data_IF_845939308565
#
_entry.id   IF_845939308565
#
_cell.length_a   1.000
_cell.length_b   1.000
_cell.length_c   1.000
_cell.angle_alpha   90.00
_cell.angle_beta   90.00
_cell.angle_gamma   90.00
#
_symmetry.space_group_name_H-M   'P 1'
#
loop_
_entity.id
_entity.type
_entity.pdbx_description
1 polymer ?
#
# COMPACT_ATOMS: atom_id res chain seq x y z
N UNK A 1 -41.44 18.32 -36.63
CA UNK A 1 -41.29 19.94 -36.88
C UNK A 1 -42.75 20.16 -36.85
N UNK A 2 -43.53 21.05 -36.17
CA UNK A 2 -44.99 21.25 -36.13
C UNK A 2 -45.58 21.13 -37.98
N UNK A 3 -46.32 20.64 -38.44
CA UNK A 3 -46.84 20.40 -39.19
C UNK A 3 -47.72 22.09 -40.09
N UNK A 4 -47.03 22.84 -40.70
CA UNK A 4 -47.17 24.40 -41.07
C UNK A 4 -47.94 24.47 -43.15
N UNK A 5 -48.83 25.36 -42.89
CA UNK A 5 -48.53 25.62 -44.15
C UNK A 5 -47.32 26.15 -45.05
N UNK A 6 -46.19 26.35 -44.51
CA UNK A 6 -45.19 26.68 -45.65
C UNK A 6 -44.36 25.45 -46.13
N UNK A 7 -45.04 23.88 -44.85
CA UNK A 7 -44.10 22.68 -44.79
C UNK A 7 -44.83 22.36 -46.20
N UNK A 8 -46.82 21.97 -46.36
CA UNK A 8 -47.47 21.92 -47.36
C UNK A 8 -47.45 22.52 -48.54
N UNK A 9 -46.66 24.05 -48.54
CA UNK A 9 -46.49 24.41 -49.90
C UNK A 9 -45.37 23.95 -50.92
N UNK A 10 -44.45 22.99 -49.80
CA UNK A 10 -43.53 22.49 -50.46
C UNK A 10 -43.56 21.19 -51.08
N UNK A 11 -44.84 20.57 -49.96
CA UNK A 11 -45.50 19.41 -50.99
C UNK A 11 -46.43 19.34 -52.07
N UNK A 12 -46.83 20.57 -51.93
CA UNK A 12 -47.75 21.04 -53.29
C UNK A 12 -47.13 22.26 -53.92
N UNK A 13 -46.96 21.49 -55.17
CA UNK A 13 -46.21 21.96 -56.32
C UNK A 13 -47.13 23.08 -57.42
N UNK A 14 -47.49 24.31 -56.41
CA UNK A 14 -48.56 25.20 -57.11
C UNK A 14 -48.31 25.46 -58.47
N UNK A 15 -47.12 25.62 -59.34
CA UNK A 15 -47.21 25.44 -60.73
C UNK A 15 -46.96 24.43 -61.49
N UNK A 16 -47.15 23.09 -61.20
CA UNK A 16 -47.73 22.17 -61.98
C UNK A 16 -48.89 22.01 -62.06
N UNK A 17 -50.23 22.20 -60.73
CA UNK A 17 -51.30 22.49 -60.92
C UNK A 17 -51.87 23.76 -62.09
N UNK A 18 -51.60 24.94 -61.76
CA UNK A 18 -51.81 25.95 -62.70
C UNK A 18 -51.46 24.93 -64.19
N UNK A 19 -50.51 24.44 -64.31
CA UNK A 19 -50.10 23.87 -65.92
C UNK A 19 -50.85 22.65 -66.14
N UNK A 20 -51.18 22.11 -65.37
CA UNK A 20 -52.02 21.32 -65.36
C UNK A 20 -53.73 21.71 -65.79
N UNK A 21 -53.89 22.44 -65.06
CA UNK A 21 -55.09 23.10 -65.18
C UNK A 21 -55.47 24.14 -66.37
N UNK A 22 -54.13 24.41 -67.10
CA UNK A 22 -54.12 25.16 -68.24
C UNK A 22 -54.30 24.40 -69.28
N UNK A 23 -53.79 23.02 -69.33
CA UNK A 23 -53.48 22.20 -70.37
C UNK A 23 -55.20 21.23 -70.51
N UNK A 24 -55.66 21.30 -69.19
CA UNK A 24 -57.15 20.48 -69.27
C UNK A 24 -58.31 21.39 -69.67
N UNK A 25 -57.85 22.63 -69.26
CA UNK A 25 -58.88 24.10 -70.04
C UNK A 25 -58.32 24.11 -71.43
N UNK A 26 -57.33 23.70 -71.79
CA UNK A 26 -57.03 23.29 -73.38
C UNK A 26 -57.63 22.00 -74.09
N UNK A 27 -57.88 21.41 -73.54
CA UNK A 27 -57.82 19.54 -74.01
C UNK A 27 -59.57 19.90 -74.16
N UNK A 28 -60.17 20.37 -72.98
CA UNK A 28 -61.97 20.55 -72.77
C UNK A 28 -62.48 20.99 -73.91
N UNK A 29 -61.76 22.51 -74.09
CA UNK A 29 -62.02 23.63 -75.40
C UNK A 29 -61.90 23.18 -76.95
N UNK A 30 -61.05 21.97 -76.90
CA UNK A 30 -60.69 21.34 -78.11
C UNK A 30 -61.89 20.78 -78.48
N UNK A 31 -63.14 20.19 -78.16
CA UNK A 31 -64.23 19.56 -78.32
C UNK A 31 -65.41 20.51 -78.03
N UNK A 32 -66.65 19.95 -79.46
CA UNK A 32 -66.19 18.59 -79.67
C UNK A 32 -66.04 18.93 -81.37
N UNK A 33 -65.11 20.24 -81.53
CA UNK A 33 -64.58 20.21 -82.92
C UNK A 33 -63.42 19.74 -83.38
N UNK A 34 -63.81 18.67 -84.73
CA UNK A 34 -62.51 17.94 -85.59
C UNK A 34 -61.20 19.29 -86.19
N UNK A 35 -61.33 20.04 -85.39
CA UNK A 35 -60.47 21.68 -86.10
C UNK A 35 -59.33 21.83 -84.69
N UNK A 36 -58.30 21.73 -84.78
CA UNK A 36 -57.47 21.91 -83.55
C UNK A 36 -56.48 22.91 -84.10
N UNK A 37 -56.87 23.85 -85.12
CA UNK A 37 -56.12 24.97 -85.38
C UNK A 37 -55.99 26.14 -84.36
N UNK A 38 -55.30 27.12 -84.43
CA UNK A 38 -55.07 27.92 -83.29
C UNK A 38 -56.05 29.47 -84.09
N UNK A 39 -56.16 29.31 -85.28
CA UNK A 39 -57.46 30.23 -85.28
C UNK A 39 -59.12 29.82 -85.05
N UNK A 40 -58.94 28.82 -84.45
CA UNK A 40 -59.99 28.47 -84.04
C UNK A 40 -60.39 28.20 -82.30
N UNK A 41 -59.26 28.15 -82.05
CA UNK A 41 -58.67 28.63 -80.20
C UNK A 41 -59.41 29.98 -79.89
N UNK A 42 -58.91 30.66 -80.85
CA UNK A 42 -59.12 32.29 -80.51
C UNK A 42 -60.94 32.78 -80.73
N UNK A 43 -61.28 31.72 -80.95
CA UNK A 43 -62.75 32.11 -81.50
C UNK A 43 -63.77 32.32 -79.78
N UNK A 44 -64.45 33.51 -80.10
CA UNK A 44 -64.90 33.87 -78.93
C UNK A 44 -65.72 32.45 -78.16
N UNK A 45 -66.36 31.89 -78.75
CA UNK A 45 -67.37 30.26 -78.41
C UNK A 45 -66.13 29.95 -77.38
N UNK A 46 -65.08 29.84 -78.44
CA UNK A 46 -64.24 28.75 -77.28
C UNK A 46 -63.12 29.39 -76.31
N UNK A 47 -63.33 30.43 -76.40
CA UNK A 47 -62.56 31.40 -75.48
C UNK A 47 -63.50 30.98 -73.64
N UNK A 48 -64.58 31.64 -74.30
CA UNK A 48 -66.12 30.92 -73.08
C UNK A 48 -66.04 29.70 -72.65
N UNK A 49 -66.01 28.62 -73.14
CA UNK A 49 -66.06 27.73 -73.01
C UNK A 49 -64.12 27.42 -72.18
N UNK A 50 -62.86 27.61 -72.72
CA UNK A 50 -61.83 27.80 -72.28
C UNK A 50 -62.18 28.63 -70.82
N UNK A 51 -62.66 29.91 -70.62
CA UNK A 51 -62.92 30.74 -69.19
C UNK A 51 -63.69 29.73 -68.06
N UNK A 52 -64.90 29.08 -68.99
CA UNK A 52 -65.18 28.66 -67.75
C UNK A 52 -64.92 27.16 -67.45
N UNK A 53 -64.29 26.35 -68.16
CA UNK A 53 -63.72 25.16 -67.62
C UNK A 53 -62.16 25.30 -66.94
N UNK A 54 -61.47 26.85 -67.19
CA UNK A 54 -60.62 27.08 -66.18
C UNK A 54 -61.23 27.50 -64.85
N UNK A 55 -62.39 28.17 -64.46
CA UNK A 55 -62.93 28.52 -63.55
C UNK A 55 -63.66 27.63 -62.92
N UNK A 56 -63.91 26.31 -63.26
CA UNK A 56 -64.61 25.09 -62.50
C UNK A 56 -63.17 24.41 -62.38
N UNK A 57 -61.72 24.58 -62.89
CA UNK A 57 -60.74 24.02 -62.35
C UNK A 57 -60.33 24.75 -61.35
N UNK A 58 -60.42 25.93 -60.97
CA UNK A 58 -60.11 26.73 -60.32
C UNK A 58 -60.68 26.46 -58.79
N UNK A 59 -62.11 25.80 -58.78
CA UNK A 59 -62.66 25.38 -57.82
C UNK A 59 -62.54 23.94 -57.25
N UNK A 60 -62.31 23.58 -57.96
CA UNK A 60 -62.08 21.59 -57.86
C UNK A 60 -61.05 21.50 -57.51
N UNK A 61 -59.70 22.38 -58.09
CA UNK A 61 -58.36 22.36 -57.57
C UNK A 61 -58.19 22.86 -55.64
N UNK A 62 -59.14 24.27 -55.61
CA UNK A 62 -59.11 24.39 -54.64
C UNK A 62 -59.95 23.86 -53.16
N UNK A 63 -60.71 22.41 -53.20
CA UNK A 63 -60.71 21.96 -52.87
C UNK A 63 -60.32 20.58 -52.41
N UNK A 64 -59.30 20.35 -53.50
CA UNK A 64 -58.50 19.10 -53.29
C UNK A 64 -57.18 19.62 -52.37
N UNK A 65 -56.84 21.20 -53.04
CA UNK A 65 -55.93 21.37 -51.97
C UNK A 65 -56.53 21.19 -50.63
N UNK A 66 -57.38 21.95 -50.16
CA UNK A 66 -58.35 22.39 -48.89
C UNK A 66 -58.21 20.93 -48.07
N UNK A 67 -58.68 19.98 -48.58
CA UNK A 67 -58.99 18.30 -48.15
C UNK A 67 -57.50 17.39 -48.05
N UNK A 68 -56.17 17.74 -48.99
CA UNK A 68 -54.99 17.51 -48.55
C UNK A 68 -54.42 18.43 -47.76
N UNK A 69 -54.08 19.52 -47.60
CA UNK A 69 -54.15 20.52 -46.46
C UNK A 69 -54.84 20.06 -44.99
N UNK A 70 -55.83 19.45 -44.48
CA UNK A 70 -56.50 18.98 -43.70
C UNK A 70 -55.72 17.89 -43.18
N UNK A 71 -55.82 16.95 -44.35
CA UNK A 71 -55.13 15.37 -44.05
C UNK A 71 -53.85 15.30 -43.79
N UNK A 72 -52.95 16.38 -44.35
CA UNK A 72 -51.69 17.16 -43.89
C UNK A 72 -51.20 17.45 -43.01
N UNK A 73 -52.17 18.62 -42.12
CA UNK A 73 -51.99 19.00 -41.09
C UNK A 73 -52.88 18.13 -39.61
N UNK A 74 -53.67 17.16 -39.87
CA UNK A 74 -54.12 16.38 -39.28
C UNK A 74 -53.22 15.35 -38.85
N UNK A 75 -52.25 15.23 -39.76
CA UNK A 75 -51.50 13.94 -40.07
C UNK A 75 -52.15 12.60 -39.84
N UNK A 76 -53.33 12.31 -40.39
CA UNK A 76 -54.07 11.25 -41.06
C UNK A 76 -53.37 10.14 -41.30
N UNK A 77 -51.78 10.52 -42.11
CA UNK A 77 -51.16 9.21 -42.57
C UNK A 77 -51.01 8.49 -41.78
N UNK A 78 -50.15 8.84 -40.75
CA UNK A 78 -49.55 8.61 -39.71
C UNK A 78 -50.67 7.95 -38.24
N UNK A 79 -51.59 8.50 -38.32
CA UNK A 79 -52.52 8.51 -37.42
C UNK A 79 -53.90 7.19 -37.46
N UNK A 80 -54.46 7.25 -38.52
CA UNK A 80 -55.31 6.36 -39.14
C UNK A 80 -55.51 6.15 -40.96
N UNK A 81 -54.56 5.75 -41.63
CA UNK A 81 -54.44 5.84 -43.09
C UNK A 81 -55.77 5.77 -43.67
N UNK A 82 -56.51 4.69 -42.98
CA UNK A 82 -58.33 4.34 -43.42
C UNK A 82 -59.22 5.67 -43.86
N UNK A 83 -58.82 6.76 -42.20
CA UNK A 83 -59.75 8.02 -42.73
C UNK A 83 -58.68 8.95 -43.99
N UNK A 84 -57.48 8.76 -43.84
CA UNK A 84 -56.51 9.52 -45.25
C UNK A 84 -57.53 9.10 -46.31
N UNK A 85 -57.16 7.65 -46.68
CA UNK A 85 -57.82 7.42 -47.65
C UNK A 85 -59.62 7.68 -47.90
N UNK A 86 -60.18 7.42 -46.90
CA UNK A 86 -61.53 7.94 -46.59
C UNK A 86 -61.67 9.33 -46.89
N UNK A 87 -61.06 10.69 -46.91
CA UNK A 87 -60.79 11.75 -47.17
C UNK A 87 -60.89 12.11 -48.14
N UNK A 88 -59.46 11.27 -48.70
CA UNK A 88 -58.96 11.45 -49.90
C UNK A 88 -59.68 11.25 -51.29
N UNK A 89 -60.69 9.99 -50.85
CA UNK A 89 -61.98 9.25 -51.55
C UNK A 89 -63.25 10.49 -51.77
N UNK A 90 -63.46 10.58 -50.87
CA UNK A 90 -65.04 11.33 -50.63
C UNK A 90 -64.39 13.12 -50.61
N UNK A 91 -63.62 13.34 -50.47
CA UNK A 91 -63.54 14.89 -50.13
C UNK A 91 -62.74 15.15 -51.13
N UNK A 92 -61.26 14.72 -51.84
CA UNK A 92 -60.62 14.91 -53.30
C UNK A 92 -61.27 13.88 -53.97
N UNK A 93 -61.90 13.36 -53.92
CA UNK A 93 -62.55 12.82 -55.72
C UNK A 93 -64.22 12.88 -55.77
N UNK A 94 -64.70 12.25 -55.01
CA UNK A 94 -66.32 12.52 -55.29
C UNK A 94 -66.80 13.91 -54.51
N UNK A 95 -66.68 14.47 -54.22
CA UNK A 95 -66.97 16.05 -53.54
C UNK A 95 -66.81 16.80 -54.72
N UNK A 96 -65.72 17.09 -55.28
CA UNK A 96 -65.35 17.60 -56.69
C UNK A 96 -65.77 17.22 -57.81
N UNK A 97 -66.13 16.25 -58.03
CA UNK A 97 -66.70 15.55 -59.49
C UNK A 97 -68.26 15.77 -59.38
N UNK A 98 -68.88 15.82 -58.27
CA UNK A 98 -70.33 15.85 -58.12
C UNK A 98 -70.21 17.68 -58.01
N UNK A 99 -69.48 18.83 -57.64
CA UNK A 99 -69.47 19.85 -58.01
C UNK A 99 -69.15 20.48 -59.59
N UNK A 100 -68.40 19.24 -59.98
CA UNK A 100 -67.88 19.84 -61.11
C UNK A 100 -68.95 19.61 -62.20
N UNK A 101 -69.50 18.58 -62.09
CA UNK A 101 -70.74 18.09 -63.02
C UNK A 101 -71.92 18.98 -63.02
N UNK A 102 -72.11 19.69 -61.51
CA UNK A 102 -73.18 20.59 -61.70
C UNK A 102 -72.87 21.76 -62.30
N UNK A 103 -71.30 22.15 -61.99
CA UNK A 103 -71.00 23.61 -62.40
C UNK A 103 -70.85 23.40 -63.77
N UNK A 104 -70.72 22.14 -64.34
CA UNK A 104 -70.63 22.39 -65.78
C UNK A 104 -72.38 22.23 -66.48
N UNK A 105 -73.18 21.72 -66.00
CA UNK A 105 -74.83 21.73 -66.32
C UNK A 105 -75.23 22.75 -66.29
N UNK A 106 -74.48 23.79 -65.48
CA UNK A 106 -75.09 25.54 -65.19
C UNK A 106 -74.41 26.21 -65.64
N UNK A 107 -73.37 26.15 -66.17
CA UNK A 107 -72.53 26.90 -67.19
C UNK A 107 -72.44 27.00 -68.61
N UNK A 108 -72.67 25.39 -68.84
CA UNK A 108 -72.05 24.89 -70.50
C UNK A 108 -73.04 25.31 -71.19
N UNK A 109 -73.54 25.66 -72.57
CA UNK A 109 -75.02 25.68 -73.04
C UNK A 109 -75.05 24.20 -73.42
N UNK A 110 -76.71 24.00 -73.39
CA UNK A 110 -76.88 22.53 -73.85
C UNK A 110 -76.79 22.25 -74.58
N UNK A 111 -76.36 22.58 -75.92
CA UNK A 111 -75.70 22.22 -77.49
C UNK A 111 -74.41 21.48 -77.39
N UNK A 112 -73.83 21.69 -75.88
CA UNK A 112 -72.71 21.17 -75.50
C UNK A 112 -72.72 19.75 -74.76
N UNK A 113 -73.75 20.09 -73.57
CA UNK A 113 -74.30 19.00 -73.06
C UNK A 113 -74.76 17.64 -73.33
N UNK A 114 -75.68 18.28 -74.50
CA UNK A 114 -76.64 17.20 -75.01
C UNK A 114 -75.81 16.04 -76.18
N UNK A 115 -74.49 16.44 -76.14
CA UNK A 115 -73.41 15.83 -77.50
C UNK A 115 -73.21 14.47 -76.49
N UNK A 116 -73.51 12.93 -77.47
CA UNK A 116 -73.12 11.67 -76.91
C UNK A 116 -71.48 11.78 -76.43
N UNK A 117 -70.90 12.85 -76.82
CA UNK A 117 -69.10 12.34 -76.73
C UNK A 117 -69.03 13.04 -75.10
N UNK A 118 -69.49 14.06 -75.23
CA UNK A 118 -69.69 15.16 -73.87
C UNK A 118 -69.56 13.84 -72.29
N UNK A 119 -69.49 12.93 -72.83
CA UNK A 119 -69.61 11.79 -71.70
C UNK A 119 -68.09 11.34 -71.17
N UNK A 120 -67.56 11.31 -72.42
CA UNK A 120 -65.94 10.81 -72.37
C UNK A 120 -65.16 12.09 -72.04
N UNK A 121 -65.38 13.37 -71.80
CA UNK A 121 -64.67 14.77 -71.30
C UNK A 121 -64.53 14.62 -70.03
N UNK A 122 -66.44 14.15 -69.47
CA UNK A 122 -66.65 13.74 -68.04
C UNK A 122 -65.49 13.34 -67.37
N UNK A 123 -65.14 11.77 -67.70
CA UNK A 123 -64.78 10.41 -67.39
C UNK A 123 -63.62 10.77 -67.31
N UNK A 124 -62.48 11.69 -68.30
CA UNK A 124 -61.61 12.10 -68.55
C UNK A 124 -61.33 13.29 -67.43
N UNK A 125 -62.17 13.92 -67.17
CA UNK A 125 -61.53 14.72 -66.30
C UNK A 125 -61.72 14.13 -64.62
N UNK A 126 -62.74 13.32 -65.04
CA UNK A 126 -62.90 12.48 -63.02
C UNK A 126 -61.83 11.48 -63.25
N UNK A 127 -61.30 11.09 -64.28
CA UNK A 127 -59.48 10.37 -64.22
C UNK A 127 -58.43 11.20 -64.23
N UNK A 128 -59.00 12.21 -64.37
CA UNK A 128 -57.63 13.39 -64.12
C UNK A 128 -57.81 13.67 -62.50
N UNK A 129 -58.77 13.93 -62.32
CA UNK A 129 -59.28 14.17 -60.71
C UNK A 129 -58.50 13.01 -59.70
N UNK A 130 -58.92 11.55 -59.83
CA UNK A 130 -58.40 10.25 -59.47
C UNK A 130 -56.63 10.35 -59.33
N UNK A 131 -56.22 10.63 -60.21
CA UNK A 131 -54.72 10.51 -61.04
C UNK A 131 -54.43 11.66 -60.10
N UNK A 132 -54.67 12.56 -59.56
CA UNK A 132 -54.48 14.09 -59.26
C UNK A 132 -54.30 14.08 -57.86
N UNK A 133 -55.50 13.45 -56.90
CA UNK A 133 -55.58 13.28 -55.92
C UNK A 133 -54.61 12.19 -55.04
N UNK A 134 -54.80 10.68 -55.98
CA UNK A 134 -53.68 10.20 -55.57
C UNK A 134 -52.12 10.04 -56.06
N UNK A 135 -51.80 10.92 -56.68
CA UNK A 135 -50.55 11.74 -56.84
C UNK A 135 -50.32 12.96 -55.46
N UNK A 136 -51.58 13.43 -55.17
CA UNK A 136 -51.11 14.03 -53.84
C UNK A 136 -50.97 13.59 -52.85
N UNK A 137 -51.79 11.91 -52.55
CA UNK A 137 -52.06 11.67 -51.59
C UNK A 137 -50.21 10.65 -51.20
N UNK A 138 -49.90 10.08 -52.19
CA UNK A 138 -48.17 10.09 -52.18
C UNK A 138 -47.47 10.87 -51.92
N UNK A 139 -47.51 11.98 -52.82
CA UNK A 139 -46.61 13.38 -52.03
C UNK A 139 -46.94 13.17 -50.44
N UNK A 140 -47.97 13.42 -49.90
CA UNK A 140 -48.02 14.04 -48.91
C UNK A 140 -47.50 12.32 -47.48
N UNK A 141 -48.27 11.28 -48.12
CA UNK A 141 -47.23 10.60 -47.63
C UNK A 141 -45.99 10.23 -47.36
N UNK A 142 -45.24 10.45 -48.49
CA UNK A 142 -43.35 10.42 -49.00
C UNK A 142 -42.95 11.12 -47.93
N UNK A 143 -43.23 12.21 -47.67
CA UNK A 143 -42.78 13.67 -46.59
C UNK A 143 -43.25 13.03 -45.34
N UNK A 144 -44.59 12.76 -45.30
CA UNK A 144 -44.45 12.05 -43.37
C UNK A 144 -42.96 11.00 -43.42
N UNK A 145 -43.25 10.22 -44.19
CA UNK A 145 -42.47 9.04 -44.30
C UNK A 145 -41.18 9.39 -44.13
N UNK A 146 -40.78 10.18 -45.20
CA UNK A 146 -39.14 10.95 -44.84
C UNK A 146 -38.85 11.61 -43.11
N UNK A 147 -40.25 12.25 -43.22
CA UNK A 147 -39.99 12.80 -41.48
C UNK A 147 -39.13 12.19 -40.35
N UNK A 148 -40.35 11.16 -40.71
CA UNK A 148 -40.48 9.65 -39.60
C UNK A 148 -38.93 9.64 -39.69
N UNK A 149 -38.81 9.12 -40.65
CA UNK A 149 -37.31 8.29 -40.95
C UNK A 149 -35.96 8.97 -39.76
N UNK A 150 -36.24 10.42 -40.58
CA UNK A 150 -35.00 11.07 -39.84
C UNK A 150 -35.37 11.45 -38.61
N UNK A 151 -36.49 11.17 -38.27
CA UNK A 151 -36.97 11.83 -36.65
C UNK A 151 -36.18 10.49 -36.09
N UNK A 152 -36.83 9.21 -36.57
CA UNK A 152 -36.35 7.84 -35.45
C UNK A 152 -34.59 7.97 -35.77
N UNK A 153 -33.83 8.30 -36.80
CA UNK A 153 -32.31 8.30 -37.19
C UNK A 153 -31.97 9.34 -36.08
N UNK A 154 -32.49 10.56 -35.92
CA UNK A 154 -31.65 11.41 -34.76
C UNK A 154 -31.84 10.32 -33.40
N UNK A 155 -33.20 10.10 -33.27
CA UNK A 155 -33.16 9.50 -32.27
C UNK A 155 -32.37 8.55 -31.88
N UNK A 156 -31.92 7.58 -32.81
CA UNK A 156 -30.78 6.93 -32.78
C UNK A 156 -29.63 7.09 -32.47
N UNK A 157 -28.94 8.72 -32.99
CA UNK A 157 -27.69 8.92 -32.88
C UNK A 157 -28.11 10.02 -31.53
N UNK A 158 -28.85 10.24 -30.94
CA UNK A 158 -29.17 11.15 -29.51
C UNK A 158 -28.91 9.90 -28.62
N UNK A 159 -29.63 8.79 -28.56
CA UNK A 159 -29.45 7.98 -27.22
C UNK A 159 -27.84 7.20 -27.96
N UNK A 160 -26.89 6.73 -28.76
CA UNK A 160 -26.03 6.43 -28.80
C UNK A 160 -25.03 7.38 -28.00
N UNK A 161 -25.43 8.82 -28.18
CA UNK A 161 -24.40 9.89 -27.60
C UNK A 161 -24.72 9.71 -26.07
N UNK A 162 -26.00 9.40 -25.98
CA UNK A 162 -26.19 9.37 -24.04
C UNK A 162 -25.41 8.19 -23.56
N UNK A 163 -25.63 6.57 -24.70
CA UNK A 163 -25.27 5.69 -23.93
C UNK A 163 -23.33 6.00 -23.77
N UNK A 164 -22.75 7.02 -24.96
CA UNK A 164 -21.42 7.24 -24.40
C UNK A 164 -20.82 8.41 -23.61
N UNK A 165 -21.56 8.80 -23.32
CA UNK A 165 -22.07 9.94 -21.88
C UNK A 165 -22.09 8.65 -20.73
N UNK A 166 -22.73 8.03 -21.02
CA UNK A 166 -23.33 7.09 -19.96
C UNK A 166 -21.48 5.94 -19.33
N UNK A 167 -21.31 5.83 -20.63
CA UNK A 167 -20.44 4.68 -20.26
C UNK A 167 -19.45 5.75 -19.77
N UNK A 168 -18.17 7.05 -20.96
CA UNK A 168 -17.49 8.34 -19.87
C UNK A 168 -17.78 8.18 -18.18
N UNK A 169 -19.04 8.34 -17.61
CA UNK A 169 -19.65 8.39 -16.34
C UNK A 169 -18.98 7.26 -15.50
N UNK A 170 -19.56 5.78 -16.15
CA UNK A 170 -18.89 5.03 -15.32
C UNK A 170 -17.67 4.53 -15.22
N UNK A 171 -17.07 5.14 -16.28
CA UNK A 171 -15.49 4.68 -16.35
C UNK A 171 -14.59 5.63 -15.06
N UNK A 172 -15.48 7.23 -15.12
CA UNK A 172 -14.93 8.29 -14.39
C UNK A 172 -15.15 7.51 -12.54
N UNK A 173 -16.64 7.21 -12.41
CA UNK A 173 -16.65 6.32 -11.04
C UNK A 173 -15.92 5.68 -11.19
N UNK A 174 -15.47 4.87 -12.00
CA UNK A 174 -14.53 3.69 -11.67
C UNK A 174 -13.52 4.41 -11.35
N UNK A 175 -13.05 5.57 -11.61
CA UNK A 175 -11.69 5.56 -11.47
C UNK A 175 -11.41 6.65 -10.00
N UNK A 176 -12.73 7.36 -10.15
CA UNK A 176 -12.91 7.54 -8.48
C UNK A 176 -12.81 6.65 -6.87
N UNK A 177 -13.47 5.61 -7.39
CA UNK A 177 -13.61 4.14 -6.28
C UNK A 177 -12.32 3.94 -6.04
N UNK A 178 -11.43 3.84 -7.07
CA UNK A 178 -9.95 3.48 -7.09
C UNK A 178 -9.00 4.22 -6.22
N UNK A 179 -9.29 5.36 -6.47
CA UNK A 179 -8.48 6.79 -5.72
C UNK A 179 -9.20 6.44 -4.13
N UNK A 180 -10.65 6.36 -4.02
CA UNK A 180 -11.07 6.86 -2.67
C UNK A 180 -10.46 5.20 -1.84
N UNK A 181 -10.31 4.28 -2.71
CA UNK A 181 -9.53 2.46 -2.30
C UNK A 181 -8.04 2.97 -1.64
N UNK A 182 -7.09 3.87 -2.58
CA UNK A 182 -6.23 4.52 -2.23
C UNK A 182 -5.67 5.43 -1.45
N UNK A 183 -6.96 6.46 -0.92
CA UNK A 183 -6.98 7.29 -0.25
C UNK A 183 -7.31 6.07 1.65
N UNK A 184 -7.77 5.25 1.41
CA UNK A 184 -8.62 4.80 2.69
C UNK A 184 -7.12 3.45 3.11
N UNK A 185 -6.41 3.30 1.48
CA UNK A 185 -5.30 2.22 2.62
C UNK A 185 -4.10 3.71 2.40
N UNK A 186 -4.20 4.95 2.57
CA UNK A 186 -3.28 6.04 2.77
C UNK A 186 -3.43 6.25 4.35
N UNK A 187 -4.82 6.09 4.76
CA UNK A 187 -4.85 6.96 5.67
C UNK A 187 -4.88 5.81 7.15
N UNK A 188 -4.83 4.27 6.95
CA UNK A 188 -4.72 3.16 7.22
C UNK A 188 -3.37 3.20 7.69
N UNK A 189 -2.84 4.22 6.56
CA UNK A 189 -0.59 3.79 6.90
C UNK A 189 -0.63 4.31 7.52
N UNK A 190 -1.09 5.94 7.34
CA UNK A 190 -0.83 7.16 8.51
C UNK A 190 -1.18 7.11 9.77
N UNK A 191 -2.14 6.23 9.97
CA UNK A 191 -2.59 6.05 11.56
C UNK A 191 -1.88 4.74 12.28
N UNK A 192 -1.52 3.71 11.52
CA UNK A 192 -0.46 2.48 11.95
C UNK A 192 0.77 3.75 12.19
N UNK A 193 1.19 4.52 11.41
CA UNK A 193 2.65 5.48 11.59
C UNK A 193 2.34 6.35 12.74
N UNK A 194 1.04 7.24 12.73
CA UNK A 194 0.81 8.32 13.83
C UNK A 194 1.16 6.87 15.64
N UNK A 195 -0.02 5.96 15.27
CA UNK A 195 0.00 5.24 16.65
C UNK A 195 1.21 4.69 16.94
N UNK A 196 2.45 4.22 16.13
CA UNK A 196 3.88 3.85 16.49
C UNK A 196 4.69 4.86 16.70
N UNK A 197 4.51 6.21 16.05
CA UNK A 197 5.39 7.83 16.80
C UNK A 197 4.55 7.81 18.17
N UNK A 198 3.44 7.40 18.36
CA UNK A 198 3.12 7.89 19.76
C UNK A 198 3.32 6.86 21.03
N UNK A 199 3.39 5.34 20.45
CA UNK A 199 3.93 4.50 21.20
C UNK A 199 5.49 4.81 21.51
N UNK A 200 6.55 5.36 20.44
CA UNK A 200 7.66 5.32 20.94
C UNK A 200 7.91 6.75 21.26
N UNK A 201 6.56 7.40 21.47
CA UNK A 201 7.16 8.59 22.63
C UNK A 201 6.90 8.37 23.82
N UNK A 202 5.98 7.43 24.03
CA UNK A 202 5.55 6.82 25.35
C UNK A 202 6.84 6.48 25.88
N UNK A 203 7.41 5.46 25.38
CA UNK A 203 8.33 4.30 25.59
C UNK A 203 9.61 5.44 26.05
N UNK A 204 9.78 6.25 25.41
CA UNK A 204 11.40 7.40 25.57
C UNK A 204 10.47 8.24 27.07
N UNK A 205 9.11 8.39 26.88
CA UNK A 205 9.06 9.88 28.11
C UNK A 205 9.30 8.74 29.44
N UNK A 206 9.06 7.43 29.53
CA UNK A 206 9.03 6.50 30.34
C UNK A 206 10.87 6.35 30.49
N UNK A 207 11.59 6.21 29.58
CA UNK A 207 13.33 5.92 29.86
C UNK A 207 13.42 7.28 30.43
N UNK A 208 13.22 8.46 29.77
CA UNK A 208 13.56 9.61 30.49
C UNK A 208 13.18 9.32 32.05
N UNK A 209 11.98 9.28 32.68
CA UNK A 209 11.89 9.66 33.86
C UNK A 209 12.59 8.36 34.78
N UNK A 210 13.08 7.24 34.35
CA UNK A 210 13.65 6.06 35.12
C UNK A 210 15.18 6.99 35.07
N UNK A 211 15.89 7.47 33.78
CA UNK A 211 16.79 8.28 34.03
C UNK A 211 16.85 9.24 35.12
N UNK A 212 16.21 9.84 34.96
CA UNK A 212 15.65 11.05 36.28
C UNK A 212 15.73 10.57 37.51
N UNK A 213 15.16 9.27 37.62
CA UNK A 213 14.79 9.10 38.99
C UNK A 213 16.37 8.40 39.50
N UNK A 214 17.20 7.37 38.42
CA UNK A 214 18.43 6.82 38.94
C UNK A 214 19.19 8.57 38.90
N UNK A 215 19.12 9.46 38.11
CA UNK A 215 20.24 10.31 38.71
C UNK A 215 19.87 11.14 39.77
N UNK A 216 18.36 11.70 40.01
CA UNK A 216 18.16 11.95 41.82
C UNK A 216 19.22 10.58 42.76
N UNK A 217 18.85 9.46 42.21
CA UNK A 217 19.42 8.71 43.64
C UNK A 217 21.06 8.91 43.72
N UNK A 218 21.64 9.03 42.21
CA UNK A 218 23.12 8.80 41.96
C UNK A 218 23.41 10.69 42.91
N UNK A 219 23.00 11.42 42.95
CA UNK A 219 23.26 13.31 43.06
C UNK A 219 22.91 12.90 44.88
N UNK A 220 21.87 12.28 45.23
CA UNK A 220 21.82 11.84 46.76
C UNK A 220 22.92 10.62 47.43
N UNK A 221 23.19 9.98 46.61
CA UNK A 221 24.29 8.86 47.24
C UNK A 221 26.02 9.54 47.16
N UNK A 222 25.90 10.61 46.33
CA UNK A 222 27.50 11.89 46.15
C UNK A 222 27.43 13.01 47.73
N UNK A 223 26.43 13.43 47.53
CA UNK A 223 25.90 13.96 49.08
C UNK A 223 26.30 13.63 50.56
N UNK A 224 25.55 12.27 50.10
CA UNK A 224 25.74 11.48 51.57
C UNK A 224 27.42 10.75 51.61
N UNK A 225 28.29 10.72 50.54
CA UNK A 225 29.56 10.73 50.11
C UNK A 225 30.40 11.61 51.07
N UNK A 226 29.69 12.93 50.45
CA UNK A 226 30.31 14.07 50.90
C UNK A 226 30.23 14.36 52.51
N UNK A 227 29.05 13.87 52.84
CA UNK A 227 28.73 14.00 54.60
C UNK A 227 29.66 12.89 55.42
N UNK A 228 29.68 11.94 54.68
CA UNK A 228 30.56 11.28 55.22
C UNK A 228 32.30 11.56 55.22
N UNK A 229 32.73 11.75 54.02
CA UNK A 229 34.28 12.54 53.62
C UNK A 229 34.17 13.42 54.96
N UNK A 230 33.21 14.68 54.99
CA UNK A 230 33.41 15.69 55.90
C UNK A 230 33.21 15.14 57.90
N UNK A 231 32.73 14.39 57.72
CA UNK A 231 33.24 13.36 59.04
C UNK A 231 34.23 13.04 59.64
N UNK A 232 35.13 12.42 58.30
CA UNK A 232 35.93 11.78 58.33
C UNK A 232 37.65 12.46 58.86
N UNK A 233 36.90 14.55 57.58
CA UNK A 233 38.20 15.34 57.62
C UNK A 233 38.22 15.01 59.21
N UNK A 234 36.86 15.78 59.50
CA UNK A 234 37.09 15.83 61.07
C UNK A 234 37.29 14.89 62.42
N UNK A 235 37.19 13.74 61.92
CA UNK A 235 37.71 12.66 62.57
C UNK A 235 39.05 12.64 62.55
N UNK A 236 40.11 12.73 61.35
CA UNK A 236 41.17 12.92 61.09
C UNK A 236 41.87 14.27 61.58
N UNK A 237 41.42 15.25 61.88
CA UNK A 237 41.71 16.71 62.64
C UNK A 237 41.37 16.77 63.75
N UNK A 238 40.66 15.89 64.65
CA UNK A 238 40.85 15.53 66.09
C UNK A 238 41.65 14.26 66.56
N UNK A 239 41.92 13.36 65.36
CA UNK A 239 43.25 12.44 65.80
C UNK A 239 44.07 13.15 65.04
N UNK A 240 44.42 14.06 64.59
CA UNK A 240 45.76 14.75 64.43
C UNK A 240 45.96 15.72 65.53
N UNK A 241 45.08 16.50 66.54
CA UNK A 241 45.25 17.27 67.58
C UNK A 241 45.88 16.09 68.73
N UNK A 242 44.71 15.18 68.85
CA UNK A 242 45.26 14.23 70.07
C UNK A 242 46.78 13.62 69.75
N UNK A 243 47.32 13.42 68.06
CA UNK A 243 48.33 12.99 68.34
C UNK A 243 49.32 13.89 68.79
N UNK A 244 49.30 15.42 67.90
CA UNK A 244 50.13 16.51 68.36
C UNK A 244 50.60 16.51 70.05
N UNK A 245 49.15 16.41 70.94
CA UNK A 245 49.54 16.07 72.33
C UNK A 245 50.12 15.22 72.80
N UNK A 246 49.84 13.83 72.15
CA UNK A 246 50.88 12.71 72.29
C UNK A 246 52.21 12.76 72.18
N UNK A 247 52.95 13.51 71.00
CA UNK A 247 54.31 14.09 70.66
C UNK A 247 54.33 14.56 71.59
N UNK A 248 54.03 16.35 72.11
CA UNK A 248 54.42 16.83 72.89
C UNK A 248 54.64 15.87 74.33
N UNK A 249 53.70 14.54 75.11
CA UNK A 249 54.33 13.72 76.19
C UNK A 249 55.40 13.15 75.54
N UNK A 250 55.99 13.10 74.50
CA UNK A 250 56.65 11.77 73.76
C UNK A 250 58.15 12.59 73.82
N UNK A 251 57.57 13.78 73.72
CA UNK A 251 59.05 14.21 73.74
C UNK A 251 59.43 14.89 75.18
N UNK A 252 58.76 14.90 75.85
CA UNK A 252 59.06 14.66 77.25
C UNK A 252 59.55 13.80 77.73
N UNK A 253 58.95 12.33 77.75
CA UNK A 253 59.32 11.00 78.05
C UNK A 253 60.89 10.51 77.17
N UNK A 254 61.35 11.39 75.70
CA UNK A 254 62.34 11.50 75.11
C UNK A 254 63.52 12.07 75.84
N UNK A 255 63.44 13.13 76.58
CA UNK A 255 64.28 13.91 77.17
C UNK A 255 64.76 13.10 78.15
N UNK A 256 64.05 12.14 78.58
CA UNK A 256 64.66 11.09 79.68
C UNK A 256 65.03 9.88 79.48
N UNK A 257 65.45 9.73 77.97
CA UNK A 257 65.47 8.28 77.39
C UNK A 257 67.10 8.10 77.03
N UNK A 258 67.26 9.35 76.58
CA UNK A 258 69.08 9.64 76.02
C UNK A 258 70.34 9.22 76.72
N UNK A 259 70.20 8.50 77.52
CA UNK A 259 71.19 7.84 78.58
C UNK A 259 71.17 6.15 78.09
N UNK A 260 71.70 5.85 75.97
CA UNK A 260 71.80 4.26 76.02
C UNK A 260 71.92 4.33 74.76
N UNK A 261 73.14 4.43 74.31
CA UNK A 261 73.21 3.29 73.04
C UNK A 261 72.57 2.06 72.12
N UNK A 262 72.52 1.92 71.15
CA UNK A 262 73.17 2.30 69.81
C UNK A 262 72.56 1.22 68.93
N UNK A 263 72.73 1.36 67.29
CA UNK A 263 73.05 0.52 66.24
C UNK A 263 71.65 -0.46 65.98
N UNK A 264 72.11 -0.28 64.58
CA UNK A 264 71.65 -1.56 63.58
C UNK A 264 70.08 -2.26 63.62
N UNK A 265 70.42 -2.87 62.28
CA UNK A 265 70.50 -2.47 60.87
C UNK A 265 69.78 -4.04 60.03
N UNK A 266 69.13 -3.81 58.63
CA UNK A 266 68.61 -4.99 57.83
C UNK A 266 67.00 -5.17 57.88
N UNK A 267 66.37 -6.19 56.81
CA UNK A 267 66.50 -5.90 55.07
C UNK A 267 64.73 -6.84 55.33
N UNK A 268 64.42 -6.66 54.27
CA UNK A 268 63.76 -8.08 53.00
C UNK A 268 62.65 -8.80 53.99
N UNK A 269 61.63 -9.43 53.22
CA UNK A 269 60.98 -10.71 53.51
C UNK A 269 59.66 -10.76 52.42
N UNK A 270 59.84 -11.59 51.47
CA UNK A 270 58.89 -12.66 51.10
C UNK A 270 58.45 -13.71 51.65
N UNK A 271 57.14 -13.87 51.77
CA UNK A 271 56.94 -15.05 52.75
C UNK A 271 57.07 -16.19 51.89
N UNK A 272 58.02 -17.16 51.70
CA UNK A 272 57.84 -19.16 52.00
C UNK A 272 57.41 -19.35 52.74
N UNK A 273 55.88 -20.35 52.67
CA UNK A 273 55.23 -21.09 53.18
C UNK A 273 55.14 -22.81 52.66
N UNK A 274 56.06 -23.57 53.63
CA UNK A 274 56.16 -25.01 53.20
C UNK A 274 55.46 -25.79 54.19
N UNK A 275 54.99 -26.43 53.30
CA UNK A 275 53.54 -27.68 53.97
C UNK A 275 53.99 -28.95 54.27
N UNK A 276 53.75 -30.07 55.11
CA UNK A 276 54.44 -31.01 55.32
C UNK A 276 53.46 -31.91 55.41
N UNK A 277 53.27 -33.21 54.72
CA UNK A 277 52.01 -34.51 54.68
C UNK A 277 53.18 -35.82 54.82
N UNK A 278 52.13 -36.51 55.88
CA UNK A 278 52.83 -38.16 56.37
C UNK A 278 51.96 -38.72 54.81
N UNK A 279 53.09 -38.86 53.99
CA UNK A 279 52.39 -40.30 52.93
C UNK A 279 53.05 -41.43 53.00
N UNK A 280 52.30 -42.65 53.21
CA UNK A 280 52.77 -44.25 53.44
C UNK A 280 54.15 -43.86 54.50
N UNK A 281 54.07 -43.30 55.36
CA UNK A 281 54.58 -43.13 56.72
C UNK A 281 55.85 -42.15 56.71
N UNK A 282 56.41 -41.65 55.47
CA UNK A 282 57.01 -40.96 55.26
C UNK A 282 56.70 -39.76 55.35
N UNK A 283 57.50 -38.65 55.39
CA UNK A 283 57.29 -37.19 56.02
C UNK A 283 57.59 -36.32 54.17
N UNK A 284 56.89 -35.58 53.54
CA UNK A 284 56.82 -35.15 52.66
C UNK A 284 57.08 -33.24 52.94
N UNK A 285 57.69 -32.79 52.31
CA UNK A 285 57.66 -31.35 52.28
C UNK A 285 57.44 -30.97 50.93
N UNK A 286 56.13 -30.17 50.58
CA UNK A 286 55.53 -29.71 49.16
C UNK A 286 55.55 -28.28 49.27
N UNK A 287 56.01 -27.23 48.89
CA UNK A 287 55.63 -25.83 48.45
C UNK A 287 54.50 -25.72 47.43
N UNK A 288 53.46 -24.94 48.10
CA UNK A 288 51.82 -24.89 47.05
C UNK A 288 52.61 -24.10 45.70
N UNK A 289 53.85 -23.35 45.43
CA UNK A 289 54.08 -23.06 44.25
C UNK A 289 54.55 -24.24 42.94
N UNK A 290 54.92 -25.54 43.77
CA UNK A 290 54.99 -26.63 43.18
C UNK A 290 53.72 -27.30 42.44
N UNK A 291 52.70 -27.22 43.27
CA UNK A 291 51.46 -27.87 42.70
C UNK A 291 50.66 -27.32 41.60
N UNK A 292 50.40 -28.59 40.67
CA UNK A 292 50.05 -28.37 39.56
C UNK A 292 48.24 -28.07 39.56
N UNK A 293 47.76 -29.36 40.34
CA UNK A 293 46.23 -29.06 40.63
C UNK A 293 46.56 -30.41 41.70
N UNK A 294 45.06 -30.42 42.32
CA UNK A 294 44.13 -31.44 43.51
C UNK A 294 43.81 -31.93 43.01
N UNK A 295 43.30 -33.78 43.09
CA UNK A 295 41.87 -34.35 42.28
C UNK A 295 41.95 -34.94 43.40
N UNK A 296 40.60 -34.94 43.68
CA UNK A 296 39.65 -35.73 44.62
C UNK A 296 38.38 -36.63 43.82
N UNK A 297 38.73 -37.98 43.69
CA UNK A 297 37.92 -39.24 43.53
C UNK A 297 37.08 -39.34 44.41
N UNK A 298 35.81 -39.14 44.17
CA UNK A 298 34.78 -39.94 44.44
C UNK A 298 33.56 -40.28 44.00
N UNK A 299 33.63 -41.73 43.47
CA UNK A 299 32.88 -42.70 43.02
C UNK A 299 31.98 -43.76 43.84
N UNK A 300 30.62 -43.51 43.42
CA UNK A 300 29.92 -44.32 44.40
C UNK A 300 30.02 -45.90 44.28
N UNK A 301 30.86 -46.70 45.62
CA UNK A 301 31.09 -47.65 46.10
C UNK A 301 32.83 -47.88 46.27
N UNK A 302 33.43 -46.72 45.88
CA UNK A 302 34.86 -46.77 46.18
C UNK A 302 35.58 -45.72 47.75
N UNK A 303 36.80 -46.25 47.65
CA UNK A 303 37.09 -45.44 48.85
C UNK A 303 37.36 -43.85 47.90
N UNK A 304 37.26 -43.43 49.14
CA UNK A 304 36.88 -41.75 48.19
C UNK A 304 38.74 -41.17 48.92
N UNK A 305 39.97 -40.33 48.19
CA UNK A 305 40.66 -40.37 48.59
C UNK A 305 41.24 -38.94 47.48
N UNK A 306 41.99 -38.12 47.53
CA UNK A 306 42.64 -37.01 47.47
C UNK A 306 44.07 -37.36 46.94
N UNK A 307 44.49 -36.72 45.39
CA UNK A 307 45.29 -36.53 44.67
C UNK A 307 45.90 -35.19 44.84
N UNK A 308 47.57 -34.90 45.35
CA UNK A 308 48.05 -34.14 45.08
C UNK A 308 49.17 -33.87 43.63
N UNK A 309 49.01 -33.77 42.74
CA UNK A 309 50.27 -33.68 41.17
C UNK A 309 51.04 -32.43 41.25
N UNK A 310 51.95 -32.31 41.10
CA UNK A 310 53.18 -31.37 41.01
C UNK A 310 53.70 -30.91 39.63
N UNK A 311 54.05 -29.55 39.65
CA UNK A 311 53.87 -29.19 38.30
C UNK A 311 55.40 -29.76 37.83
N UNK A 312 56.05 -31.05 38.31
CA UNK A 312 56.93 -32.02 37.32
C UNK A 312 56.31 -33.42 36.69
N UNK A 313 55.26 -33.36 37.78
CA UNK A 313 54.00 -34.57 37.14
C UNK A 313 54.22 -35.44 38.52
N UNK A 314 54.77 -35.36 39.43
CA UNK A 314 54.88 -36.12 40.67
C UNK A 314 53.47 -36.36 41.16
N UNK A 315 53.00 -37.39 41.93
CA UNK A 315 51.61 -37.75 42.18
C UNK A 315 52.12 -37.84 44.03
N UNK A 316 50.88 -37.51 44.48
CA UNK A 316 50.98 -37.93 45.96
C UNK A 316 49.47 -38.10 46.74
N UNK A 317 49.44 -38.76 47.36
CA UNK A 317 48.39 -39.59 48.49
C UNK A 317 48.07 -38.83 49.52
N UNK A 318 47.77 -37.59 50.15
CA UNK A 318 48.37 -37.32 51.55
C UNK A 318 47.18 -38.09 52.71
N UNK A 319 46.56 -38.68 52.09
CA UNK A 319 45.19 -39.74 53.36
C UNK A 319 44.11 -38.60 53.62
N UNK A 320 44.13 -36.99 53.01
CA UNK A 320 43.31 -36.45 53.60
C UNK A 320 41.68 -36.53 52.90
N UNK A 321 40.93 -36.68 53.61
CA UNK A 321 39.26 -37.12 53.59
C UNK A 321 38.40 -35.89 52.52
N UNK A 322 38.99 -34.86 52.12
CA UNK A 322 37.80 -33.59 51.25
C UNK A 322 38.93 -32.93 50.05
N UNK A 323 38.53 -32.05 49.38
CA UNK A 323 39.48 -31.16 48.45
C UNK A 323 38.71 -29.78 49.40
N UNK A 324 38.29 -30.01 50.40
CA UNK A 324 37.94 -28.66 51.33
C UNK A 324 38.89 -28.52 52.17
N UNK A 325 39.82 -29.57 52.80
CA UNK A 325 40.98 -29.64 53.17
C UNK A 325 42.16 -28.95 52.66
N UNK A 326 42.02 -29.69 51.72
CA UNK A 326 43.29 -29.21 50.66
C UNK A 326 43.11 -27.71 50.93
N UNK A 327 42.44 -27.55 49.81
CA UNK A 327 41.64 -25.38 49.78
C UNK A 327 42.23 -24.73 51.50
N UNK A 328 42.10 -25.54 52.12
CA UNK A 328 42.36 -24.09 53.90
C UNK A 328 43.77 -24.16 53.89
N UNK A 329 44.84 -25.63 53.14
CA UNK A 329 46.07 -25.90 53.02
C UNK A 329 47.00 -24.88 52.25
N UNK A 330 45.99 -25.03 50.94
CA UNK A 330 46.74 -24.21 49.77
C UNK A 330 45.65 -23.22 49.32
N UNK A 331 45.68 -22.00 49.49
CA UNK A 331 44.62 -20.88 49.34
C UNK A 331 44.25 -20.43 48.47
N UNK A 332 45.67 -20.25 47.66
CA UNK A 332 46.30 -19.63 46.24
C UNK A 332 45.65 -20.68 45.56
N UNK A 333 45.25 -22.16 45.07
CA UNK A 333 44.56 -23.12 44.50
C UNK A 333 42.94 -22.54 44.41
N UNK A 334 42.63 -22.49 42.63
CA UNK A 334 41.19 -22.34 43.11
C UNK A 334 40.38 -23.56 42.76
N UNK A 335 38.66 -23.45 43.00
CA UNK A 335 38.20 -24.45 43.09
C UNK A 335 37.56 -24.54 42.11
N UNK A 336 37.96 -25.56 40.65
CA UNK A 336 37.20 -24.96 39.34
C UNK A 336 36.14 -26.03 39.09
N UNK A 337 36.16 -27.41 39.80
CA UNK A 337 34.98 -28.23 39.40
C UNK A 337 35.04 -29.02 40.46
N UNK A 338 33.85 -29.98 41.06
CA UNK A 338 33.59 -30.55 42.18
C UNK A 338 34.57 -31.64 42.57
N UNK A 339 35.72 -32.09 41.57
CA UNK A 339 36.88 -32.76 41.61
C UNK A 339 38.21 -32.54 41.52
N UNK A 340 38.37 -31.05 41.52
CA UNK A 340 39.85 -30.31 41.14
C UNK A 340 39.68 -28.68 41.77
N UNK A 341 40.91 -28.65 42.24
CA UNK A 341 41.30 -27.91 42.91
C UNK A 341 43.13 -27.50 41.71
N UNK A 342 43.42 -26.36 41.77
CA UNK A 342 44.06 -25.73 40.60
C UNK A 342 44.57 -24.66 40.89
N UNK A 343 45.93 -24.77 40.68
CA UNK A 343 46.76 -23.93 40.53
C UNK A 343 47.00 -22.45 39.25
N UNK A 344 47.06 -21.64 39.02
CA UNK A 344 46.91 -20.09 38.26
C UNK A 344 47.88 -20.57 37.46
N UNK A 345 49.05 -21.16 37.78
CA UNK A 345 50.17 -21.41 37.15
C UNK A 345 50.42 -22.93 36.23
N UNK A 346 49.47 -23.04 36.70
CA UNK A 346 49.05 -24.52 35.65
C UNK A 346 48.33 -24.60 34.58
N UNK A 347 47.57 -23.64 34.20
CA UNK A 347 46.49 -23.55 32.95
C UNK A 347 47.61 -23.08 31.99
N UNK A 348 47.78 -23.77 30.85
CA UNK A 348 48.45 -23.79 29.66
C UNK A 348 47.48 -23.19 28.54
N UNK A 349 46.51 -23.68 28.86
CA UNK A 349 45.84 -22.66 27.70
C UNK A 349 43.89 -23.01 28.11
N UNK A 350 43.06 -21.69 27.61
CA UNK A 350 41.83 -21.48 27.82
C UNK A 350 41.14 -21.43 26.89
N UNK A 351 39.87 -22.53 26.66
CA UNK A 351 39.09 -21.88 25.42
C UNK A 351 37.47 -21.61 25.88
N UNK A 352 36.63 -20.96 25.18
CA UNK A 352 35.66 -20.27 25.43
C UNK A 352 34.59 -21.04 24.81
N UNK A 353 33.29 -22.29 25.07
CA UNK A 353 32.37 -22.61 24.74
C UNK A 353 31.31 -21.77 24.59
N UNK A 354 30.39 -22.05 23.95
CA UNK A 354 29.17 -21.38 23.67
C UNK A 354 28.27 -21.36 24.66
N UNK A 355 27.69 -20.45 25.45
CA UNK A 355 27.40 -20.73 26.82
C UNK A 355 28.56 -19.47 27.48
N UNK A 356 29.41 -19.20 27.26
CA UNK A 356 30.59 -18.60 28.28
C UNK A 356 30.99 -19.39 29.34
N UNK A 357 31.47 -20.60 28.53
CA UNK A 357 31.70 -21.88 30.12
C UNK A 357 33.12 -21.91 29.29
N UNK A 358 34.36 -21.50 30.38
CA UNK A 358 35.61 -21.94 30.14
C UNK A 358 36.08 -23.17 30.30
N UNK A 359 36.93 -24.02 29.07
CA UNK A 359 37.14 -25.11 29.26
C UNK A 359 38.94 -25.08 29.62
N UNK A 360 39.39 -25.71 30.40
CA UNK A 360 40.80 -24.60 30.63
C UNK A 360 41.28 -26.52 30.50
N UNK A 361 42.34 -26.29 29.57
CA UNK A 361 44.01 -27.10 29.53
C UNK A 361 45.03 -26.74 30.63
N UNK A 362 44.67 -28.17 31.66
CA UNK A 362 45.66 -27.90 32.59
C UNK A 362 47.32 -28.82 32.00
N UNK A 363 48.43 -28.45 32.69
CA UNK A 363 49.54 -29.07 33.00
C UNK A 363 49.48 -31.14 33.69
N UNK A 364 50.13 -31.89 33.12
CA UNK A 364 49.79 -33.19 33.07
C UNK A 364 48.32 -33.78 32.98
N UNK A 365 47.64 -33.16 33.08
CA UNK A 365 46.03 -33.97 33.06
C UNK A 365 45.54 -33.44 31.49
N UNK A 366 45.58 -34.58 31.31
CA UNK A 366 45.01 -35.58 29.77
C UNK A 366 43.63 -35.07 29.36
N UNK A 367 42.68 -34.33 30.17
CA UNK A 367 40.91 -34.37 29.79
C UNK A 367 41.07 -32.58 29.82
N UNK A 368 40.40 -32.26 29.17
CA UNK A 368 40.19 -31.34 29.56
C UNK A 368 38.61 -30.41 30.44
N UNK A 369 39.34 -29.81 31.25
CA UNK A 369 38.34 -29.54 32.58
C UNK A 369 37.08 -28.34 31.78
N UNK A 370 35.68 -28.66 32.30
CA UNK A 370 34.68 -27.55 32.42
C UNK A 370 35.17 -26.67 33.93
N UNK A 371 35.59 -25.16 33.78
CA UNK A 371 35.14 -24.42 34.73
C UNK A 371 33.39 -24.37 35.64
N UNK A 372 32.94 -24.91 36.19
CA UNK A 372 31.61 -25.42 36.52
C UNK A 372 31.22 -24.14 36.96
N UNK A 373 29.86 -23.58 36.75
CA UNK A 373 28.88 -22.65 36.82
C UNK A 373 28.77 -22.26 38.49
N UNK A 374 28.89 -23.06 39.37
CA UNK A 374 28.91 -22.91 40.81
C UNK A 374 29.92 -22.74 41.36
N UNK A 375 31.17 -22.43 40.61
CA UNK A 375 32.39 -22.21 41.15
C UNK A 375 32.76 -21.03 40.43
N UNK A 376 32.77 -20.47 39.23
CA UNK A 376 32.80 -19.22 38.78
C UNK A 376 31.64 -18.46 39.42
N UNK A 377 30.64 -18.54 39.57
CA UNK A 377 29.61 -17.10 40.54
C UNK A 377 30.55 -17.18 41.64
N UNK A 378 31.14 -17.87 43.19
CA UNK A 378 32.09 -18.13 43.97
C UNK A 378 33.00 -17.08 44.02
N UNK A 379 34.00 -17.08 42.96
CA UNK A 379 34.96 -16.54 42.37
C UNK A 379 34.45 -15.31 41.81
N UNK A 380 34.12 -14.03 41.83
CA UNK A 380 33.81 -12.92 40.99
C UNK A 380 35.60 -12.55 40.44
N UNK A 381 35.02 -12.22 39.52
CA UNK A 381 36.58 -11.17 38.47
C UNK A 381 37.24 -12.90 38.20
N UNK A 382 36.55 -13.93 37.94
CA UNK A 382 37.44 -15.28 37.58
C UNK A 382 37.42 -14.98 36.15
N UNK A 383 37.08 -13.83 35.29
CA UNK A 383 37.74 -13.82 33.82
C UNK A 383 38.80 -13.24 33.42
N UNK A 384 39.26 -12.29 34.61
CA UNK A 384 40.35 -11.04 34.68
C UNK A 384 41.10 -12.24 35.28
N UNK A 385 40.79 -13.11 36.43
CA UNK A 385 42.23 -13.93 36.64
C UNK A 385 42.27 -15.03 35.99
N UNK A 386 41.59 -15.71 35.18
CA UNK A 386 42.45 -16.51 34.12
C UNK A 386 42.79 -15.45 33.19
N UNK A 387 42.85 -14.62 32.33
CA UNK A 387 43.46 -13.86 31.63
C UNK A 387 44.68 -13.57 31.94
N UNK A 388 45.16 -12.92 33.82
CA UNK A 388 46.20 -12.59 33.97
C UNK A 388 46.84 -13.91 33.63
N UNK A 389 46.31 -14.77 34.83
CA UNK A 389 47.48 -15.96 34.92
C UNK A 389 47.84 -16.65 33.15
N UNK A 390 47.24 -16.73 32.35
CA UNK A 390 47.60 -17.18 31.34
C UNK A 390 48.68 -16.05 31.02
N UNK A 391 48.37 -14.49 30.45
CA UNK A 391 49.44 -13.75 30.20
C UNK A 391 50.70 -13.74 31.09
N UNK A 392 50.77 -14.05 32.36
CA UNK A 392 51.94 -14.65 33.64
C UNK A 392 52.72 -15.84 32.46
N UNK A 393 51.65 -16.66 32.67
CA UNK A 393 52.13 -17.72 32.19
C UNK A 393 53.10 -17.73 30.59
N UNK A 394 52.19 -17.01 29.98
CA UNK A 394 52.99 -16.52 28.47
C UNK A 394 54.32 -16.13 28.46
N UNK A 395 54.41 -15.08 29.24
CA UNK A 395 55.18 -14.66 29.51
C UNK A 395 56.46 -15.61 30.50
N UNK A 396 56.08 -16.20 31.44
CA UNK A 396 57.38 -17.07 32.08
C UNK A 396 57.52 -18.27 30.93
N UNK A 397 56.64 -18.83 29.98
CA UNK A 397 57.13 -20.03 28.86
C UNK A 397 58.15 -18.92 27.98
N UNK A 398 57.74 -17.90 27.56
CA UNK A 398 58.70 -16.93 26.22
C UNK A 398 59.96 -15.99 27.54
N UNK A 399 59.97 -16.13 28.50
CA UNK A 399 61.35 -16.20 29.56
C UNK A 399 62.05 -17.55 29.67
N UNK A 400 61.58 -18.54 29.53
CA UNK A 400 61.97 -20.02 29.65
C UNK A 400 62.39 -20.57 28.73
N UNK A 401 62.12 -19.98 26.90
CA UNK A 401 62.43 -20.63 25.89
C UNK A 401 63.70 -20.18 25.90
N UNK A 402 64.92 -21.37 26.05
CA UNK A 402 66.44 -20.95 25.80
C UNK A 402 66.41 -20.37 24.32
N UNK A 403 67.30 -19.38 24.09
CA UNK A 403 67.58 -18.67 23.05
C UNK A 403 68.56 -20.17 22.88
N UNK A 404 68.64 -20.32 21.23
CA UNK A 404 70.28 -21.73 21.03
C UNK A 404 71.08 -20.90 20.78
N UNK A 405 72.11 -21.19 21.61
CA UNK A 405 73.44 -21.41 21.94
C UNK A 405 73.95 -21.44 20.82
N UNK A 406 74.85 -20.39 20.05
CA UNK A 406 75.75 -20.47 18.63
C UNK A 406 76.17 -21.85 18.76
N UNK A 407 76.22 -22.17 17.56
CA UNK A 407 77.38 -23.54 17.22
C UNK A 407 78.32 -22.49 16.36
N UNK A 408 79.76 -22.88 17.73
CA UNK A 408 81.09 -22.59 17.26
C UNK A 408 81.59 -23.71 16.77
N UNK A 409 82.11 -23.49 15.71
CA UNK A 409 82.94 -24.11 14.79
C UNK A 409 84.15 -24.50 15.75
N UNK A 410 84.54 -26.02 15.37
CA UNK A 410 86.02 -26.32 14.96
C UNK A 410 86.05 -28.24 15.20
N UNK A 411 86.77 -28.73 14.34
CA UNK A 411 87.80 -28.62 13.62
C UNK A 411 87.38 -29.12 12.16
#
# INVERSE_FOLDING_TARGET
MMPSIKSYLQVFPILWWCGLLLIASGAVALFPFDNMSFGYLIKPNVLVVLVNTFCIGVAILSIEFWVGYQVFISGFWRRAAGRAVLMHALGGVALPAIIAFGLILLVYPASIVDDPRFQWDILFMLLLLIILNYWLANRILQYELKIGADGTQKLINDRDRLAQQIEFLKSEIGHYKNDVQQYKLLTVTTDKTVNGLIEGKNILAMQLDELRMENSRQLQRVQQLEDERSLEVRGRARAEARNQELLLEIAELRALAQQSSEAAAHQTDRSETVFHFKVNGAEIAIFEQDIAYCYGHHRKGEDSFQEIVLMDGTKYHPGLKSLSDLLKIFPSLKHISRNHLISGQAIVNYEMLRGNTPVLTILHLKERIEYGESYRRKQAGWKNWLAAQLAMNQKKAAAMSPEPLPLEKAP
#
